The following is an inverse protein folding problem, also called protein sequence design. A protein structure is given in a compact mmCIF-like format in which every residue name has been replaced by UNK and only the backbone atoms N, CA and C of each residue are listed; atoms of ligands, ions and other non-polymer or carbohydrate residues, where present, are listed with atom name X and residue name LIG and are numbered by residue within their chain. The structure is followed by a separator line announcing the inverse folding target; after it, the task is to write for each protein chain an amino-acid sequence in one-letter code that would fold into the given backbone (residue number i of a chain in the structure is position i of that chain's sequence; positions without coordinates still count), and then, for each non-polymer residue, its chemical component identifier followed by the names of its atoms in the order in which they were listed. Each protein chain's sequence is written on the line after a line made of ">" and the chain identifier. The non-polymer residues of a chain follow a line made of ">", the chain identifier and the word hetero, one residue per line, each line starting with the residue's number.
data_IF_269411931718
#
_entry.id   IF_269411931718
#
_cell.length_a   1.000
_cell.length_b   1.000
_cell.length_c   1.000
_cell.angle_alpha   90.00
_cell.angle_beta   90.00
_cell.angle_gamma   90.00
#
_symmetry.space_group_name_H-M   'P 1'
#
loop_
_entity.id
_entity.type
_entity.pdbx_description
1 polymer ?
#
# COMPACT_ATOMS: atom_id res chain seq x y z
N UNK A 1 -38.73 41.18 29.02
CA UNK A 1 -37.47 41.65 29.43
C UNK A 1 -37.00 41.75 28.35
N UNK A 2 -36.13 43.07 27.80
CA UNK A 2 -35.41 43.59 26.76
C UNK A 2 -35.76 43.72 25.23
N UNK A 3 -35.98 44.47 24.85
CA UNK A 3 -35.92 45.63 24.11
C UNK A 3 -34.07 45.94 23.65
N UNK A 4 -33.61 46.76 22.82
CA UNK A 4 -33.76 46.64 21.42
C UNK A 4 -32.61 46.89 20.44
N UNK A 5 -32.75 47.34 19.41
CA UNK A 5 -31.73 47.33 18.37
C UNK A 5 -31.16 49.20 18.04
N UNK A 6 -30.13 49.12 16.88
CA UNK A 6 -29.84 50.28 16.52
C UNK A 6 -29.04 50.53 15.41
N UNK A 7 -29.51 51.28 14.38
CA UNK A 7 -28.95 51.04 12.75
C UNK A 7 -27.50 51.85 12.59
N UNK A 8 -27.21 52.10 10.95
CA UNK A 8 -25.66 52.61 10.81
C UNK A 8 -25.32 53.88 10.27
N UNK A 9 -24.58 54.15 9.97
CA UNK A 9 -24.01 55.52 9.80
C UNK A 9 -22.53 55.39 9.20
N UNK A 10 -21.79 56.03 8.45
CA UNK A 10 -21.48 57.24 7.25
C UNK A 10 -19.90 57.18 6.71
N UNK A 11 -20.24 57.40 5.48
CA UNK A 11 -19.51 57.81 4.73
C UNK A 11 -18.12 59.28 5.16
N UNK A 12 -16.72 59.47 4.41
CA UNK A 12 -16.28 60.31 4.00
C UNK A 12 -15.01 59.73 3.31
N UNK A 13 -15.21 60.60 2.47
CA UNK A 13 -14.16 60.94 1.34
C UNK A 13 -12.68 61.68 1.67
N UNK A 14 -11.52 61.11 1.42
CA UNK A 14 -11.07 62.22 0.86
C UNK A 14 -9.73 61.51 -0.48
N UNK A 15 -9.53 62.03 -1.77
CA UNK A 15 -8.88 61.94 -2.66
C UNK A 15 -7.39 62.69 -2.50
N UNK A 16 -6.22 62.60 -2.69
CA UNK A 16 -5.80 63.04 -3.22
C UNK A 16 -4.12 62.68 -4.51
N UNK A 17 -4.45 63.00 -5.90
CA UNK A 17 -3.41 62.53 -6.47
C UNK A 17 -2.03 63.45 -6.69
N UNK A 18 -1.18 63.18 -7.25
CA UNK A 18 -0.37 63.55 -8.42
C UNK A 18 1.00 62.83 -8.47
N UNK A 19 1.08 62.37 -9.57
CA UNK A 19 2.14 61.73 -10.91
C UNK A 19 3.76 62.78 -10.24
N UNK A 20 4.54 62.02 -10.92
CA UNK A 20 6.37 62.28 -11.90
C UNK A 20 7.00 61.17 -11.04
N UNK A 21 8.00 60.58 -12.00
CA UNK A 21 8.42 61.01 -13.46
C UNK A 21 9.94 60.06 -13.80
N UNK A 22 9.65 59.35 -15.27
CA UNK A 22 10.67 59.11 -15.53
C UNK A 22 12.05 58.25 -14.58
N UNK A 23 12.28 56.76 -14.88
CA UNK A 23 13.69 56.73 -15.99
C UNK A 23 14.01 55.41 -15.87
N UNK A 24 14.42 55.30 -17.13
CA UNK A 24 15.12 53.53 -17.81
C UNK A 24 16.68 53.65 -17.30
N UNK A 25 16.52 52.49 -17.05
CA UNK A 25 17.87 51.59 -18.10
C UNK A 25 18.03 50.02 -17.35
N UNK A 26 18.30 49.62 -19.08
CA UNK A 26 19.02 48.51 -18.86
C UNK A 26 18.84 46.39 -18.11
N UNK A 27 18.16 45.91 -18.71
CA UNK A 27 18.82 44.53 -19.11
C UNK A 27 19.52 43.99 -18.44
N UNK A 28 19.93 42.42 -17.98
CA UNK A 28 19.97 41.43 -17.88
C UNK A 28 19.89 40.48 -16.70
N UNK A 29 18.78 39.58 -17.06
CA UNK A 29 18.75 38.23 -16.10
C UNK A 29 19.50 37.09 -17.09
N UNK A 30 19.75 35.80 -16.11
CA UNK A 30 19.96 35.12 -17.28
C UNK A 30 18.57 33.92 -17.88
N UNK A 31 18.65 33.10 -18.29
CA UNK A 31 17.15 32.36 -18.70
C UNK A 31 16.91 30.85 -17.77
N UNK A 32 15.58 31.32 -17.60
CA UNK A 32 15.06 29.86 -17.34
C UNK A 32 14.99 28.90 -18.23
N UNK A 33 15.15 27.69 -17.75
CA UNK A 33 15.04 25.99 -18.75
C UNK A 33 13.65 26.31 -18.63
N UNK A 34 12.57 26.11 -19.99
CA UNK A 34 11.46 25.88 -20.44
C UNK A 34 11.99 24.03 -20.51
N UNK A 35 10.91 23.81 -19.64
CA UNK A 35 9.94 22.10 -19.79
C UNK A 35 8.70 22.86 -20.30
N UNK A 36 8.50 22.00 -21.54
CA UNK A 36 7.53 21.65 -22.01
C UNK A 36 6.15 21.16 -21.58
N UNK A 37 5.34 22.47 -21.93
CA UNK A 37 3.87 22.05 -21.85
C UNK A 37 3.47 21.27 -23.31
N UNK A 38 2.69 20.24 -23.09
CA UNK A 38 2.37 19.46 -24.33
C UNK A 38 1.77 18.11 -23.90
N UNK A 39 0.84 17.85 -23.86
CA UNK A 39 -0.16 16.32 -23.54
C UNK A 39 -0.93 16.53 -22.55
N UNK A 40 -2.17 17.32 -23.09
CA UNK A 40 -3.21 17.11 -22.88
C UNK A 40 -4.25 17.53 -23.99
N UNK A 41 -4.00 17.25 -25.31
CA UNK A 41 -5.07 17.34 -26.24
C UNK A 41 -4.67 16.15 -27.38
N UNK A 42 -5.25 15.04 -27.03
CA UNK A 42 -5.72 14.45 -28.71
C UNK A 42 -6.42 13.45 -28.14
N UNK A 43 -7.31 12.66 -29.28
CA UNK A 43 -8.69 12.10 -28.80
C UNK A 43 -8.75 10.46 -28.05
N UNK A 44 -9.91 10.25 -28.31
CA UNK A 44 -10.35 9.07 -28.58
C UNK A 44 -11.91 8.20 -28.24
N UNK A 45 -12.55 8.28 -29.24
CA UNK A 45 -13.41 7.41 -29.50
C UNK A 45 -13.42 6.51 -29.95
N UNK A 46 -13.31 5.11 -29.81
CA UNK A 46 -13.00 3.78 -30.49
C UNK A 46 -12.02 3.54 -30.88
N UNK A 47 -11.66 1.78 -30.52
CA UNK A 47 -10.46 1.36 -31.52
C UNK A 47 -9.58 0.84 -30.73
N UNK A 48 -9.54 -0.40 -30.39
CA UNK A 48 -8.68 -1.69 -29.44
C UNK A 48 -7.25 -1.62 -30.70
N UNK A 49 -6.37 -1.10 -29.89
CA UNK A 49 -4.74 -1.38 -30.38
C UNK A 49 -4.18 -2.05 -29.42
N UNK A 50 -4.05 -2.91 -28.28
CA UNK A 50 -2.87 -3.47 -27.27
C UNK A 50 -1.55 -4.19 -27.72
N UNK A 51 -0.43 -2.67 -28.26
CA UNK A 51 1.17 -3.95 -28.61
C UNK A 51 0.82 -4.60 -26.97
N UNK A 52 1.29 -6.03 -26.82
CA UNK A 52 2.38 -6.29 -25.76
C UNK A 52 3.59 -5.66 -25.72
N UNK A 53 3.45 -4.73 -25.11
CA UNK A 53 4.93 -4.02 -24.26
C UNK A 53 4.30 -4.53 -22.80
N UNK A 54 5.64 -4.48 -22.37
CA UNK A 54 5.77 -5.00 -20.96
C UNK A 54 5.33 -3.69 -20.26
N UNK A 55 4.46 -3.57 -19.03
CA UNK A 55 3.89 -2.45 -18.28
C UNK A 55 4.95 -1.94 -17.27
N UNK A 56 5.27 -0.79 -17.61
CA UNK A 56 6.64 -0.06 -16.98
C UNK A 56 5.35 0.73 -15.68
N UNK A 57 5.47 0.27 -15.15
CA UNK A 57 4.63 1.28 -13.64
C UNK A 57 5.34 2.34 -13.41
N UNK A 58 5.57 3.48 -13.95
CA UNK A 58 5.49 4.97 -13.39
C UNK A 58 7.60 4.46 -13.33
N UNK A 59 8.20 3.50 -13.53
CA UNK A 59 9.17 3.34 -13.29
C UNK A 59 10.66 3.37 -13.68
N UNK A 60 10.71 4.44 -14.53
CA UNK A 60 11.72 5.30 -15.32
C UNK A 60 11.83 6.00 -14.28
N UNK A 61 11.66 6.66 -13.68
CA UNK A 61 12.14 7.62 -12.25
C UNK A 61 12.36 6.37 -11.18
N UNK A 62 11.53 5.54 -10.96
CA UNK A 62 11.99 4.37 -9.89
C UNK A 62 12.92 3.49 -10.18
N UNK A 63 12.82 3.42 -11.61
CA UNK A 63 14.38 2.57 -11.96
C UNK A 63 15.38 3.31 -11.90
N UNK A 64 15.14 4.41 -12.20
CA UNK A 64 16.63 5.43 -11.69
C UNK A 64 16.69 5.39 -10.07
N UNK A 65 15.76 6.04 -9.57
CA UNK A 65 15.84 5.64 -7.91
C UNK A 65 16.08 5.00 -7.32
N UNK A 66 15.90 3.43 -7.78
CA UNK A 66 16.25 2.47 -7.55
C UNK A 66 17.85 2.03 -7.99
N UNK A 67 18.25 2.14 -9.05
CA UNK A 67 19.27 1.75 -9.73
C UNK A 67 20.37 3.04 -9.02
N UNK A 68 19.90 4.51 -8.54
CA UNK A 68 20.77 5.32 -8.10
C UNK A 68 20.67 4.81 -6.62
N UNK A 69 19.25 3.95 -5.96
CA UNK A 69 19.38 3.45 -4.37
C UNK A 69 20.65 1.89 -4.34
N UNK A 70 20.69 1.35 -5.51
CA UNK A 70 21.16 0.48 -5.80
C UNK A 70 22.88 0.81 -6.23
N UNK A 71 23.36 1.92 -7.29
CA UNK A 71 24.33 2.86 -7.15
C UNK A 71 24.66 3.24 -5.60
N UNK A 72 23.92 3.89 -4.99
CA UNK A 72 24.46 4.58 -3.99
C UNK A 72 24.53 3.45 -2.76
N UNK A 73 24.02 2.66 -2.92
CA UNK A 73 24.47 1.18 -2.43
C UNK A 73 25.83 0.36 -2.78
N UNK A 74 25.62 0.59 -3.86
CA UNK A 74 26.90 -0.40 -4.89
C UNK A 74 28.12 1.30 -4.41
N UNK A 75 28.18 2.37 -4.28
CA UNK A 75 28.91 3.24 -4.09
C UNK A 75 29.37 3.16 -2.59
N UNK A 76 28.29 3.22 -1.66
CA UNK A 76 28.15 3.00 -0.03
C UNK A 76 29.14 1.99 0.04
N UNK A 77 28.51 0.64 -0.70
CA UNK A 77 29.85 -0.49 -0.61
C UNK A 77 30.87 -0.21 -1.65
N UNK A 78 31.05 0.73 -2.19
CA UNK A 78 32.44 0.99 -2.98
C UNK A 78 33.22 1.58 -1.94
N UNK A 79 32.83 2.70 -0.93
CA UNK A 79 33.94 2.87 -0.17
C UNK A 79 34.28 1.81 1.42
N UNK A 80 33.45 0.81 1.31
CA UNK A 80 33.82 -0.39 1.94
C UNK A 80 34.67 -1.31 1.44
N UNK A 81 34.81 -1.33 0.07
CA UNK A 81 35.54 -2.35 -0.11
C UNK A 81 37.15 -2.47 -0.05
N UNK A 82 38.18 -1.76 0.95
CA UNK A 82 39.38 -1.52 1.47
C UNK A 82 39.27 -2.47 2.71
N UNK A 83 38.60 -2.91 3.57
CA UNK A 83 38.96 -3.71 4.84
C UNK A 83 39.04 -5.29 4.13
N UNK A 84 40.35 -5.98 4.29
CA UNK A 84 40.09 -7.04 3.64
C UNK A 84 39.37 -8.15 4.22
N UNK A 85 38.98 -8.14 5.88
CA UNK A 85 38.82 -9.16 6.45
C UNK A 85 38.34 -7.86 7.53
N UNK A 86 37.15 -7.97 7.84
CA UNK A 86 36.63 -7.01 8.92
C UNK A 86 36.21 -7.87 10.02
N UNK A 87 36.56 -7.50 11.34
CA UNK A 87 36.35 -7.65 12.28
C UNK A 87 35.16 -6.95 13.72
N UNK A 88 34.07 -7.39 13.66
CA UNK A 88 33.25 -6.83 13.92
C UNK A 88 33.17 -6.73 15.70
N UNK A 89 34.00 -7.61 16.32
CA UNK A 89 34.60 -7.25 17.51
C UNK A 89 35.15 -6.32 18.28
N UNK A 90 36.00 -5.51 17.77
CA UNK A 90 36.83 -4.46 17.53
C UNK A 90 36.17 -3.60 17.12
N UNK A 91 35.21 -3.05 16.55
CA UNK A 91 34.50 -1.95 15.87
C UNK A 91 33.96 -1.40 16.96
N UNK A 92 34.51 -0.13 17.58
CA UNK A 92 34.02 0.85 18.38
C UNK A 92 32.79 2.00 17.79
N UNK A 93 31.83 1.74 18.57
CA UNK A 93 30.68 2.19 18.09
C UNK A 93 30.23 3.36 19.29
N UNK A 94 29.92 4.96 18.90
CA UNK A 94 29.77 5.33 19.76
C UNK A 94 28.70 6.40 19.93
N UNK A 95 27.93 6.22 18.63
CA UNK A 95 26.70 6.55 18.65
C UNK A 95 26.36 5.99 17.09
N UNK A 96 24.62 5.93 17.12
CA UNK A 96 23.75 5.69 16.49
C UNK A 96 23.89 5.93 14.54
N UNK A 97 24.66 6.65 14.83
CA UNK A 97 25.48 6.86 13.24
C UNK A 97 26.46 5.66 12.86
N UNK A 98 27.10 5.67 13.69
CA UNK A 98 28.61 4.40 13.68
C UNK A 98 27.71 3.14 13.75
N UNK A 99 26.69 3.01 14.48
CA UNK A 99 25.98 1.42 14.18
C UNK A 99 25.32 1.28 12.89
N UNK A 100 24.97 2.34 11.87
CA UNK A 100 24.67 2.26 10.15
C UNK A 100 25.52 2.28 10.07
N UNK A 101 26.58 2.50 10.12
CA UNK A 101 27.76 2.23 9.25
C UNK A 101 28.29 0.71 9.65
N UNK A 102 28.04 0.33 10.43
CA UNK A 102 28.36 -1.41 10.93
C UNK A 102 27.59 -2.16 10.59
N UNK A 103 26.45 -1.69 10.89
CA UNK A 103 25.44 -2.43 9.41
C UNK A 103 25.99 -2.61 7.82
N UNK A 104 26.44 -1.61 7.13
CA UNK A 104 26.31 -1.64 5.69
C UNK A 104 28.14 -2.23 5.96
N UNK A 105 28.64 -2.72 6.78
CA UNK A 105 29.80 -3.23 6.97
C UNK A 105 29.78 -4.44 7.12
N UNK A 106 28.96 -5.35 8.05
CA UNK A 106 28.13 -6.67 8.36
C UNK A 106 27.62 -7.28 7.50
N UNK A 107 26.43 -6.40 6.24
CA UNK A 107 25.94 -6.72 4.96
C UNK A 107 26.86 -6.91 4.10
N UNK A 108 27.91 -5.78 3.50
CA UNK A 108 28.80 -5.99 2.77
C UNK A 108 29.79 -7.61 3.39
N UNK A 109 30.27 -7.70 4.48
CA UNK A 109 30.78 -8.97 4.71
C UNK A 109 30.18 -9.99 4.40
N UNK A 110 28.71 -10.46 4.99
CA UNK A 110 28.05 -11.19 4.69
C UNK A 110 27.39 -11.60 3.08
N UNK A 111 27.45 -10.67 2.07
CA UNK A 111 26.89 -10.42 1.20
C UNK A 111 28.36 -11.22 0.25
N UNK A 112 29.57 -10.81 0.78
CA UNK A 112 30.73 -11.68 0.15
C UNK A 112 31.89 -12.03 1.09
N UNK A 113 31.20 -13.49 2.01
CA UNK A 113 31.11 -13.75 3.34
C UNK A 113 32.80 -15.12 3.28
N UNK A 114 33.21 -15.43 2.30
CA UNK A 114 34.04 -16.46 1.68
C UNK A 114 35.20 -15.57 1.93
N UNK A 115 35.65 -14.16 1.29
CA UNK A 115 36.31 -13.73 1.18
C UNK A 115 36.82 -12.72 2.24
N UNK A 116 35.38 -11.98 2.73
CA UNK A 116 35.87 -10.84 3.96
C UNK A 116 35.51 -11.02 5.37
N UNK A 117 34.84 -12.20 5.36
CA UNK A 117 35.00 -12.45 6.57
C UNK A 117 36.07 -12.62 8.08
N UNK A 118 36.41 -12.15 9.10
CA UNK A 118 37.33 -12.59 9.85
C UNK A 118 38.02 -14.54 10.10
N UNK A 119 38.26 -15.07 10.01
CA UNK A 119 38.83 -16.22 10.05
C UNK A 119 38.25 -16.85 11.28
N UNK A 120 38.27 -16.17 12.75
CA UNK A 120 37.65 -16.74 13.53
C UNK A 120 36.48 -16.29 13.93
N UNK A 121 35.69 -16.13 13.02
CA UNK A 121 34.17 -15.24 13.49
C UNK A 121 33.80 -15.91 12.63
N UNK A 122 32.55 -16.60 13.03
CA UNK A 122 31.11 -17.60 12.56
C UNK A 122 30.43 -16.72 11.98
N UNK A 123 29.80 -17.13 10.73
CA UNK A 123 28.31 -16.37 10.28
C UNK A 123 27.50 -15.81 11.07
N UNK A 124 27.28 -17.29 12.17
CA UNK A 124 26.32 -16.78 12.79
C UNK A 124 26.28 -15.50 13.67
N UNK A 125 27.62 -15.18 14.16
CA UNK A 125 27.82 -14.08 14.90
C UNK A 125 27.56 -12.63 14.31
N UNK A 126 28.03 -12.71 12.67
CA UNK A 126 27.40 -11.95 12.51
C UNK A 126 26.02 -11.12 12.11
N UNK A 127 25.08 -12.24 11.82
CA UNK A 127 24.16 -12.20 11.46
C UNK A 127 23.21 -12.33 13.49
N UNK A 128 23.82 -12.23 13.99
CA UNK A 128 23.30 -11.97 15.40
C UNK A 128 23.53 -10.47 15.45
N UNK A 129 24.84 -9.78 15.85
CA UNK A 129 25.54 -8.96 15.66
C UNK A 129 23.97 -7.69 14.65
N UNK A 130 24.23 -8.03 13.26
CA UNK A 130 23.34 -7.07 12.48
C UNK A 130 21.53 -7.30 13.28
N UNK A 131 21.53 -8.01 13.89
CA UNK A 131 19.77 -8.37 14.05
C UNK A 131 19.79 -7.08 15.40
N UNK A 132 20.59 -7.32 16.24
CA UNK A 132 20.78 -6.00 17.35
C UNK A 132 21.12 -5.12 17.02
N UNK A 133 22.14 -4.40 16.35
CA UNK A 133 22.03 -3.05 15.55
C UNK A 133 21.17 -2.76 15.03
N UNK A 134 20.58 -3.47 13.91
CA UNK A 134 18.67 -3.46 13.50
C UNK A 134 17.86 -2.50 14.06
N UNK A 135 17.87 -3.59 15.18
CA UNK A 135 17.04 -3.30 16.97
C UNK A 135 17.14 -1.93 17.18
N UNK A 136 18.77 -1.47 17.29
CA UNK A 136 19.08 -0.44 18.38
C UNK A 136 19.16 0.80 17.69
N UNK A 137 19.70 0.64 16.08
CA UNK A 137 19.54 2.25 15.08
C UNK A 137 17.87 2.34 14.91
N UNK A 138 17.27 1.57 14.99
CA UNK A 138 16.02 1.34 14.09
C UNK A 138 14.77 1.22 14.87
N UNK A 139 15.14 0.85 16.43
CA UNK A 139 14.08 0.99 17.13
C UNK A 139 13.01 -0.54 16.93
N UNK A 140 13.29 -1.69 16.24
CA UNK A 140 12.61 -2.65 15.88
C UNK A 140 13.07 -3.23 17.35
N UNK A 141 11.60 -4.15 17.91
CA UNK A 141 11.76 -5.28 18.52
C UNK A 141 12.57 -6.74 17.86
N UNK A 142 13.79 -7.47 18.80
CA UNK A 142 14.28 -8.43 18.25
C UNK A 142 13.13 -9.62 17.59
N UNK A 143 12.16 -9.39 18.24
CA UNK A 143 10.99 -10.43 17.66
C UNK A 143 11.02 -9.94 16.02
N UNK A 144 10.09 -8.61 15.90
CA UNK A 144 9.95 -8.37 14.73
C UNK A 144 11.33 -8.76 13.87
N UNK A 145 12.53 -7.69 14.32
CA UNK A 145 13.82 -8.51 13.20
C UNK A 145 13.93 -9.96 13.11
N UNK A 146 13.93 -11.14 13.52
CA UNK A 146 13.38 -12.39 13.56
C UNK A 146 13.10 -12.96 12.45
N UNK A 147 12.32 -12.08 12.30
CA UNK A 147 10.63 -12.21 11.43
C UNK A 147 11.36 -11.99 10.30
N UNK A 148 11.47 -10.84 10.17
CA UNK A 148 11.66 -10.26 8.56
C UNK A 148 13.01 -10.70 7.97
N UNK A 149 14.23 -11.23 9.06
CA UNK A 149 15.38 -11.49 8.76
C UNK A 149 15.13 -13.09 8.19
N UNK A 150 14.10 -14.03 8.59
CA UNK A 150 13.56 -15.00 7.74
C UNK A 150 13.45 -14.81 6.47
N UNK A 151 12.06 -13.51 6.57
CA UNK A 151 11.57 -13.50 5.04
C UNK A 151 12.96 -12.81 3.51
N UNK A 152 13.60 -12.43 4.14
CA UNK A 152 14.22 -11.43 3.33
C UNK A 152 15.53 -11.96 3.18
N UNK A 153 16.42 -12.37 4.23
CA UNK A 153 17.46 -12.43 4.43
C UNK A 153 18.48 -10.98 4.91
N UNK A 154 19.82 -11.70 5.75
CA UNK A 154 20.39 -10.82 6.07
C UNK A 154 20.61 -9.23 5.01
N UNK A 155 20.83 -9.20 3.83
CA UNK A 155 21.01 -8.68 2.41
C UNK A 155 20.03 -7.57 2.55
N UNK A 156 18.56 -8.10 2.40
CA UNK A 156 17.51 -7.85 1.51
C UNK A 156 16.61 -6.43 2.96
N UNK A 157 16.94 -7.54 4.38
CA UNK A 157 16.74 -6.54 5.71
C UNK A 157 16.97 -5.63 5.64
N UNK A 158 18.10 -4.67 5.72
CA UNK A 158 18.43 -3.21 5.78
C UNK A 158 17.83 -2.68 4.42
N UNK A 159 17.48 -3.43 3.42
CA UNK A 159 17.10 -2.27 2.13
C UNK A 159 15.14 -2.32 2.16
N UNK A 160 14.73 -3.23 3.44
CA UNK A 160 13.27 -2.89 3.54
C UNK A 160 13.54 -2.27 4.87
N UNK A 161 13.94 -2.35 5.98
CA UNK A 161 13.62 -1.48 7.15
C UNK A 161 13.86 0.03 6.70
N UNK A 162 15.18 0.30 6.05
CA UNK A 162 15.72 1.75 5.58
C UNK A 162 14.02 2.12 5.11
N UNK A 163 13.98 1.28 3.91
CA UNK A 163 12.79 1.89 3.12
C UNK A 163 11.30 2.43 3.97
N UNK A 164 10.99 1.30 4.76
CA UNK A 164 10.11 1.39 6.09
C UNK A 164 10.31 2.67 7.05
N UNK A 165 11.50 3.26 7.37
CA UNK A 165 11.50 4.49 7.75
C UNK A 165 11.01 5.60 6.94
N UNK A 166 10.99 5.87 5.49
CA UNK A 166 10.90 6.69 4.48
C UNK A 166 9.36 6.63 4.60
N UNK A 167 8.23 8.05 4.71
CA UNK A 167 7.40 8.12 4.34
C UNK A 167 6.62 7.86 3.07
N UNK A 168 5.69 7.28 3.08
CA UNK A 168 4.95 7.19 1.39
C UNK A 168 4.02 7.77 1.12
N UNK A 169 4.36 8.06 -0.58
CA UNK A 169 3.30 9.02 -1.25
C UNK A 169 2.21 9.13 -0.77
N UNK A 170 1.08 10.20 -0.91
CA UNK A 170 -0.29 10.47 -0.07
C UNK A 170 -0.63 9.49 -1.68
N UNK A 171 -1.67 9.01 -1.55
CA UNK A 171 -2.58 8.65 -2.84
C UNK A 171 -3.87 8.90 -2.40
N UNK A 172 -4.67 8.76 -3.61
CA UNK A 172 -5.94 9.17 -3.45
C UNK A 172 -7.17 8.23 -4.55
N UNK A 173 -7.97 7.80 -3.82
CA UNK A 173 -8.93 6.98 -5.42
C UNK A 173 -9.73 7.74 -5.61
N UNK A 174 -9.84 7.77 -6.71
CA UNK A 174 -11.36 8.70 -7.62
C UNK A 174 -12.77 7.74 -7.47
N UNK A 175 -13.69 8.71 -6.86
CA UNK A 175 -15.00 8.16 -7.10
C UNK A 175 -15.95 8.18 -8.39
N UNK A 176 -15.31 6.66 -9.46
CA UNK A 176 -16.13 6.76 -10.38
C UNK A 176 -17.48 7.00 -10.76
N UNK A 177 -18.08 6.69 -9.51
CA UNK A 177 -19.53 6.79 -9.42
C UNK A 177 -19.92 8.09 -9.29
N UNK A 178 -19.04 9.46 -9.26
CA UNK A 178 -19.44 11.14 -9.04
C UNK A 178 -18.51 11.57 -9.97
N UNK A 179 -17.36 11.01 -10.68
CA UNK A 179 -16.70 12.22 -11.12
C UNK A 179 -15.77 11.16 -12.31
N UNK A 180 -14.98 11.41 -13.02
CA UNK A 180 -13.73 10.90 -13.79
C UNK A 180 -12.57 10.99 -13.46
N UNK A 181 -11.60 10.48 -13.40
CA UNK A 181 -10.17 10.65 -13.06
C UNK A 181 -9.34 11.92 -13.56
N UNK A 182 -10.06 12.15 -14.67
CA UNK A 182 -9.34 13.56 -15.57
C UNK A 182 -10.03 14.54 -15.04
N UNK A 183 -11.19 14.78 -14.79
CA UNK A 183 -11.67 16.18 -13.99
C UNK A 183 -11.33 16.20 -12.90
N UNK A 184 -11.51 15.26 -12.18
CA UNK A 184 -10.86 15.22 -10.75
C UNK A 184 -9.42 15.89 -10.37
N UNK A 185 -8.16 15.26 -11.57
CA UNK A 185 -7.86 16.24 -11.74
C UNK A 185 -7.04 17.65 -11.49
N UNK A 186 -7.89 17.98 -13.06
CA UNK A 186 -8.22 19.23 -13.05
C UNK A 186 -8.69 19.99 -11.89
N UNK A 187 -9.68 19.82 -11.56
CA UNK A 187 -10.12 20.25 -10.69
C UNK A 187 -9.06 20.56 -8.89
N UNK A 188 -8.51 20.00 -9.19
CA UNK A 188 -7.45 19.57 -8.00
C UNK A 188 -6.02 20.66 -8.26
N UNK A 189 -5.51 20.40 -9.32
CA UNK A 189 -4.60 20.91 -10.04
C UNK A 189 -5.05 22.35 -10.13
N UNK A 190 -6.19 23.04 -10.15
CA UNK A 190 -6.62 24.17 -10.26
C UNK A 190 -6.66 25.04 -8.54
N UNK A 191 -6.50 24.24 -7.81
CA UNK A 191 -6.70 24.17 -6.00
C UNK A 191 -5.26 24.47 -5.85
N UNK A 192 -4.06 24.37 -6.95
CA UNK A 192 -2.11 23.60 -6.32
C UNK A 192 -2.15 22.75 -6.02
N UNK A 193 -2.61 21.83 -6.47
CA UNK A 193 -2.18 20.13 -5.58
C UNK A 193 -1.63 20.26 -6.78
N UNK A 194 -0.22 19.26 -6.64
CA UNK A 194 0.63 18.32 -7.56
C UNK A 194 0.70 17.45 -7.73
N UNK A 195 0.04 16.90 -8.65
CA UNK A 195 -0.55 15.22 -8.58
C UNK A 195 -0.29 14.22 -10.05
N UNK A 196 0.06 13.06 -10.11
CA UNK A 196 -0.23 12.20 -11.02
C UNK A 196 -0.33 11.23 -11.18
N UNK A 197 -1.08 10.40 -12.10
CA UNK A 197 -1.69 9.35 -12.28
C UNK A 197 -1.01 8.55 -11.50
N UNK A 198 -1.52 6.98 -10.79
CA UNK A 198 -0.88 6.36 -10.12
C UNK A 198 -0.59 5.02 -11.56
N UNK A 199 0.31 4.92 -11.77
CA UNK A 199 1.17 4.74 -13.02
C UNK A 199 -0.35 3.92 -14.25
N UNK A 200 0.30 2.50 -14.94
CA UNK A 200 -0.96 2.56 -16.11
C UNK A 200 -1.84 1.18 -15.61
N UNK A 201 -1.80 0.85 -14.30
CA UNK A 201 -2.44 -0.02 -14.12
C UNK A 201 -3.55 -0.07 -12.96
N UNK A 202 -3.67 1.52 -13.10
CA UNK A 202 -5.04 1.81 -11.95
C UNK A 202 -5.48 2.81 -12.57
N UNK A 203 -6.94 2.79 -13.42
CA UNK A 203 -7.30 3.74 -13.76
C UNK A 203 -7.86 4.98 -13.01
N UNK A 204 -8.41 4.79 -11.64
CA UNK A 204 -8.73 5.74 -10.51
C UNK A 204 -7.66 6.59 -9.86
N UNK A 205 -6.25 5.65 -9.61
CA UNK A 205 -5.43 6.30 -8.40
C UNK A 205 -5.32 7.83 -9.27
N UNK A 206 -4.42 8.69 -8.20
CA UNK A 206 -3.51 9.95 -8.58
C UNK A 206 -2.84 9.39 -7.21
N UNK A 207 -1.54 10.02 -7.41
CA UNK A 207 -0.71 9.95 -6.29
C UNK A 207 -0.32 11.53 -5.82
N UNK A 208 -0.01 12.33 -4.86
CA UNK A 208 -0.05 13.36 -4.68
C UNK A 208 1.10 13.63 -4.03
N UNK A 209 1.92 15.03 -4.86
CA UNK A 209 3.37 15.06 -4.29
C UNK A 209 3.60 16.03 -3.78
N UNK A 210 2.71 17.34 -3.72
CA UNK A 210 2.18 18.74 -2.99
C UNK A 210 1.26 18.87 -2.76
N UNK A 211 0.43 19.56 -1.47
CA UNK A 211 -0.65 20.33 -1.47
C UNK A 211 -0.61 21.46 -0.74
N UNK A 212 -0.91 22.42 -1.32
CA UNK A 212 -0.97 23.31 -0.45
C UNK A 212 -2.13 23.75 0.76
N UNK A 213 -3.19 22.78 0.09
CA UNK A 213 -4.60 22.83 0.61
C UNK A 213 -4.63 21.58 1.41
N UNK A 214 -5.10 21.08 2.35
CA UNK A 214 -5.39 19.77 3.02
C UNK A 214 -6.57 18.97 2.12
N UNK A 215 -5.71 17.38 1.72
CA UNK A 215 -6.46 17.05 1.09
C UNK A 215 -7.44 16.40 1.40
N UNK A 216 -7.23 16.44 3.02
CA UNK A 216 -8.77 15.77 3.90
C UNK A 216 -9.53 16.63 3.99
N UNK A 217 -9.96 18.07 3.77
CA UNK A 217 -10.38 19.08 3.81
C UNK A 217 -11.04 19.88 2.73
N UNK A 218 -10.53 19.38 1.84
CA UNK A 218 -11.48 19.96 0.11
C UNK A 218 -12.87 19.60 0.17
N UNK A 219 -13.41 20.51 -0.82
CA UNK A 219 -15.12 20.50 -1.05
C UNK A 219 -15.29 18.93 -1.66
N UNK A 220 -14.42 18.69 -2.21
CA UNK A 220 -14.35 17.66 -3.42
C UNK A 220 -14.44 16.04 -2.83
N UNK A 221 -13.41 16.16 -1.44
CA UNK A 221 -13.21 14.96 -0.32
C UNK A 221 -14.46 15.15 0.53
N UNK A 222 -15.10 15.97 0.79
CA UNK A 222 -16.46 16.12 1.56
C UNK A 222 -17.33 15.61 0.81
N UNK A 223 -17.63 15.99 -0.19
CA UNK A 223 -18.81 15.24 -1.00
C UNK A 223 -18.71 14.08 -2.14
N UNK A 224 -17.42 13.61 -1.68
CA UNK A 224 -16.88 12.10 -1.65
C UNK A 224 -16.53 11.77 -3.11
N UNK A 225 -16.25 12.85 -3.68
CA UNK A 225 -15.21 12.68 -5.00
C UNK A 225 -14.06 11.63 -4.83
N UNK A 226 -13.22 11.52 -3.94
CA UNK A 226 -12.66 10.35 -3.99
C UNK A 226 -12.54 10.13 -2.24
N UNK A 227 -11.78 9.52 -2.45
CA UNK A 227 -11.57 8.51 -0.95
C UNK A 227 -9.61 8.54 -0.89
N UNK A 228 -9.41 9.40 0.69
CA UNK A 228 -7.86 8.78 0.61
C UNK A 228 -7.48 7.52 1.26
N UNK A 229 -6.67 6.83 0.53
CA UNK A 229 -6.22 5.26 0.33
C UNK A 229 -4.85 4.82 0.44
N UNK A 230 -4.13 4.14 0.39
CA UNK A 230 -2.79 3.42 0.23
C UNK A 230 -3.07 2.64 -1.22
N UNK A 231 -2.38 3.13 -2.35
CA UNK A 231 -1.97 2.12 -3.57
C UNK A 231 -1.97 1.18 -3.45
N UNK A 232 -1.73 0.39 -2.21
CA UNK A 232 -1.84 -1.14 -2.39
C UNK A 232 -3.39 -1.78 -2.43
N UNK A 233 -3.98 -1.05 -1.43
CA UNK A 233 -5.02 -0.84 -0.94
C UNK A 233 -6.41 -1.09 -2.09
N UNK A 234 -5.96 -0.34 -3.16
CA UNK A 234 -6.83 -0.70 -4.59
C UNK A 234 -7.24 -2.16 -5.47
N UNK A 235 -6.06 -2.81 -5.06
CA UNK A 235 -5.20 -4.25 -5.83
C UNK A 235 -7.08 -5.41 -5.16
N UNK A 236 -6.63 -5.32 -4.00
CA UNK A 236 -8.11 -6.15 -4.01
C UNK A 236 -9.16 -6.31 -4.22
N UNK A 237 -9.99 -5.07 -4.80
CA UNK A 237 -11.25 -4.77 -5.35
C UNK A 237 -11.04 -5.16 -6.88
N UNK A 238 -9.80 -4.64 -7.51
CA UNK A 238 -9.04 -4.31 -8.84
C UNK A 238 -9.04 -5.94 -9.20
N UNK A 239 -8.64 -6.62 -7.91
CA UNK A 239 -8.07 -7.97 -8.45
C UNK A 239 -9.82 -8.90 -8.33
N UNK A 240 -10.47 -8.71 -7.77
CA UNK A 240 -11.78 -9.23 -7.34
C UNK A 240 -12.87 -9.13 -8.54
N UNK A 241 -12.37 -7.95 -9.41
CA UNK A 241 -13.74 -7.36 -10.36
C UNK A 241 -14.99 -7.52 -9.84
N UNK A 242 -15.62 -7.62 -8.91
CA UNK A 242 -16.92 -7.75 -9.32
C UNK A 242 -17.83 -6.86 -10.02
N UNK A 243 -19.01 -7.22 -11.11
CA UNK A 243 -19.60 -7.14 -11.59
C UNK A 243 -21.30 -6.67 -11.20
N UNK A 244 -21.59 -5.51 -11.68
CA UNK A 244 -22.93 -5.19 -11.89
C UNK A 244 -23.87 -6.30 -11.67
N UNK A 245 -24.81 -5.98 -10.41
CA UNK A 245 -26.30 -7.14 -10.37
C UNK A 245 -25.46 -8.01 -9.39
N UNK A 246 -24.28 -8.59 -9.13
CA UNK A 246 -23.94 -9.94 -8.63
C UNK A 246 -23.72 -9.50 -7.22
N UNK A 247 -23.81 -10.53 -6.11
CA UNK A 247 -24.08 -10.44 -4.72
C UNK A 247 -22.37 -10.91 -4.23
N UNK A 248 -22.07 -9.50 -3.42
CA UNK A 248 -20.15 -9.70 -2.89
C UNK A 248 -20.34 -9.37 -1.43
N UNK A 249 -19.66 -9.61 -1.01
CA UNK A 249 -19.18 -9.94 0.56
C UNK A 249 -17.86 -9.15 0.62
N UNK A 250 -17.83 -8.27 1.74
CA UNK A 250 -16.60 -7.57 2.16
C UNK A 250 -16.24 -7.87 3.55
N UNK A 251 -15.32 -9.22 4.16
CA UNK A 251 -15.77 -9.96 5.24
C UNK A 251 -14.94 -8.85 6.57
N UNK A 252 -14.33 -7.88 5.97
CA UNK A 252 -13.48 -7.07 7.45
C UNK A 252 -13.50 -5.41 6.69
N UNK A 253 -14.86 -4.84 6.75
CA UNK A 253 -15.17 -4.00 5.61
C UNK A 253 -14.38 -2.69 6.12
N UNK A 254 -14.74 -2.19 7.52
CA UNK A 254 -14.23 -0.98 7.91
C UNK A 254 -12.95 -0.54 7.86
N UNK A 255 -12.32 0.33 8.02
CA UNK A 255 -13.06 1.91 7.21
C UNK A 255 -13.79 1.75 6.28
N UNK A 256 -14.30 1.08 5.32
CA UNK A 256 -14.67 1.52 4.23
C UNK A 256 -14.17 1.49 2.60
N UNK A 257 -12.86 1.87 2.75
CA UNK A 257 -12.32 2.08 1.91
C UNK A 257 -12.37 0.88 0.38
N UNK A 258 -11.91 0.25 0.97
CA UNK A 258 -12.00 -1.35 -0.21
C UNK A 258 -13.66 -1.52 -0.48
N UNK A 259 -14.56 -1.48 0.28
CA UNK A 259 -15.63 -1.59 0.33
C UNK A 259 -16.55 -0.62 -0.41
N UNK A 260 -15.92 0.84 -0.41
CA UNK A 260 -16.48 1.84 -1.36
C UNK A 260 -16.12 1.54 -2.99
N UNK A 261 -14.76 0.99 -2.77
CA UNK A 261 -14.43 0.26 -4.45
C UNK A 261 -15.11 -0.55 -5.18
N UNK A 262 -15.04 -1.79 -3.82
CA UNK A 262 -16.45 -2.90 -4.65
C UNK A 262 -17.54 -1.95 -4.98
N UNK A 263 -17.88 -1.01 -4.16
CA UNK A 263 -19.63 -0.68 -5.08
C UNK A 263 -19.37 0.00 -5.93
N UNK A 264 -18.34 1.12 -6.17
CA UNK A 264 -18.09 1.39 -7.28
C UNK A 264 -17.75 0.72 -8.40
N UNK A 265 -17.29 -0.10 -8.69
CA UNK A 265 -17.11 -1.45 -9.26
C UNK A 265 -18.32 -1.98 -9.71
N UNK A 266 -18.97 -2.08 -9.11
CA UNK A 266 -20.41 -2.86 -9.18
C UNK A 266 -21.21 -1.71 -9.56
N UNK A 267 -21.03 -0.25 -9.69
CA UNK A 267 -22.27 0.78 -10.49
C UNK A 267 -23.19 0.92 -9.19
N UNK A 268 -23.45 0.36 -7.87
CA UNK A 268 -24.41 0.55 -6.83
C UNK A 268 -25.36 -0.54 -7.62
N UNK A 269 -25.16 -1.36 -8.75
CA UNK A 269 -26.27 -2.48 -8.64
C UNK A 269 -25.82 -4.19 -7.85
N UNK A 270 -26.78 -4.68 -7.95
CA UNK A 270 -26.82 -6.06 -6.98
C UNK A 270 -26.80 -5.66 -5.23
N UNK A 271 -25.95 -6.80 -4.73
CA UNK A 271 -25.94 -6.41 -2.99
C UNK A 271 -24.86 -6.43 -2.45
N UNK A 272 -24.00 -5.19 -1.93
CA UNK A 272 -23.09 -5.51 -1.22
C UNK A 272 -22.78 -5.91 0.23
N UNK A 273 -22.55 -6.61 1.11
CA UNK A 273 -22.40 -7.10 2.20
C UNK A 273 -21.62 -6.63 2.71
N UNK A 274 -21.04 -5.74 3.68
CA UNK A 274 -20.14 -4.94 4.58
C UNK A 274 -20.27 -5.48 5.62
N UNK A 275 -19.39 -6.22 5.94
CA UNK A 275 -19.42 -6.58 7.22
C UNK A 275 -17.54 -6.23 8.53
N UNK A 276 -18.59 -6.18 9.48
CA UNK A 276 -16.71 -5.84 10.66
C UNK A 276 -17.49 -6.38 11.80
N UNK A 277 -16.25 -6.64 12.59
CA UNK A 277 -16.58 -7.49 13.72
C UNK A 277 -16.76 -6.00 15.01
N UNK A 278 -15.76 -5.39 14.66
CA UNK A 278 -15.49 -4.20 15.58
C UNK A 278 -16.66 -3.13 15.99
N UNK A 279 -17.59 -2.83 16.52
CA UNK A 279 -18.77 -2.22 16.97
C UNK A 279 -18.59 -0.80 16.19
N UNK A 280 -16.93 -0.42 17.07
CA UNK A 280 -16.69 1.12 17.65
C UNK A 280 -16.38 1.80 15.69
N UNK A 281 -15.82 0.77 15.52
CA UNK A 281 -15.57 1.33 13.53
C UNK A 281 -16.64 1.12 12.66
N UNK A 282 -17.94 0.84 12.94
CA UNK A 282 -19.05 0.63 12.64
C UNK A 282 -19.58 1.54 11.80
N UNK A 283 -19.31 2.99 12.88
CA UNK A 283 -19.74 4.50 12.45
C UNK A 283 -18.88 4.79 11.20
N UNK A 284 -17.61 5.17 11.36
CA UNK A 284 -16.45 5.13 10.64
C UNK A 284 -17.00 4.66 8.67
N UNK A 285 -17.34 3.32 8.66
CA UNK A 285 -17.94 2.32 7.70
C UNK A 285 -18.94 3.11 7.27
N UNK A 286 -20.09 3.19 8.21
CA UNK A 286 -21.43 3.98 7.67
C UNK A 286 -21.32 5.63 6.42
N UNK A 287 -20.63 6.29 7.56
CA UNK A 287 -20.03 7.72 6.80
C UNK A 287 -19.50 7.62 6.02
N UNK A 288 -18.30 6.81 5.64
CA UNK A 288 -17.65 6.71 4.39
C UNK A 288 -18.55 6.20 3.33
N UNK A 289 -19.10 5.05 3.58
CA UNK A 289 -20.16 4.61 2.26
C UNK A 289 -21.42 5.59 2.22
N UNK A 290 -21.89 6.41 3.18
CA UNK A 290 -22.74 7.83 2.53
C UNK A 290 -22.08 8.46 2.15
N UNK A 291 -20.98 9.49 2.35
CA UNK A 291 -20.07 10.15 1.38
C UNK A 291 -19.77 9.71 0.31
N UNK A 292 -19.68 8.49 -0.19
CA UNK A 292 -19.00 8.09 -1.30
C UNK A 292 -20.58 7.68 -2.38
N UNK A 293 -20.97 7.60 -1.67
CA UNK A 293 -22.65 7.67 -2.39
C UNK A 293 -23.07 6.20 -2.53
N UNK A 294 -22.36 5.03 -1.94
CA UNK A 294 -22.96 3.67 -2.12
C UNK A 294 -24.15 3.31 -1.53
N UNK A 295 -24.66 2.83 -2.60
CA UNK A 295 -26.68 2.64 -2.18
C UNK A 295 -26.49 1.10 -2.20
N UNK A 296 -26.05 0.23 -2.58
CA UNK A 296 -26.50 -1.33 -2.95
C UNK A 296 -25.85 -1.98 -1.55
N UNK A 297 -24.99 -1.61 -0.78
CA UNK A 297 -24.11 -1.68 0.54
C UNK A 297 -25.41 -1.86 1.37
N UNK A 298 -25.84 -2.81 2.21
CA UNK A 298 -25.77 -3.62 3.79
C UNK A 298 -24.64 -3.74 5.01
N UNK A 299 -24.79 -3.34 5.57
CA UNK A 299 -23.67 -2.86 6.80
C UNK A 299 -23.98 -3.89 7.63
N UNK A 300 -23.25 -4.60 8.38
CA UNK A 300 -23.38 -5.94 9.77
C UNK A 300 -22.24 -6.16 10.84
N UNK A 301 -22.67 -6.35 11.68
CA UNK A 301 -21.83 -6.31 12.44
C UNK A 301 -22.00 -7.89 13.26
N UNK A 302 -21.27 -9.41 12.32
CA UNK A 302 -20.92 -10.17 13.04
C UNK A 302 -19.87 -10.89 12.92
N UNK A 303 -19.41 -11.57 13.78
CA UNK A 303 -17.95 -12.95 13.58
C UNK A 303 -18.33 -13.46 11.94
N UNK A 304 -17.15 -13.38 11.49
CA UNK A 304 -17.51 -12.87 10.18
C UNK A 304 -16.70 -14.80 9.75
N UNK A 305 -16.75 -15.91 10.73
CA UNK A 305 -16.62 -16.91 10.85
C UNK A 305 -17.64 -17.55 11.32
N UNK A 306 -18.93 -16.66 11.77
CA UNK A 306 -20.26 -17.49 11.80
C UNK A 306 -21.15 -17.15 10.70
N UNK A 307 -20.87 -16.55 9.95
CA UNK A 307 -21.41 -15.90 8.71
C UNK A 307 -22.19 -17.31 7.92
N UNK A 308 -21.29 -18.13 7.86
CA UNK A 308 -22.10 -19.11 7.28
C UNK A 308 -23.65 -19.86 8.02
N UNK A 309 -24.17 -19.30 8.85
CA UNK A 309 -25.19 -20.00 9.95
C UNK A 309 -26.14 -19.09 9.64
N UNK A 310 -25.84 -17.48 8.97
CA UNK A 310 -26.76 -17.00 8.77
C UNK A 310 -27.28 -16.43 7.30
N UNK A 311 -25.99 -16.54 6.45
CA UNK A 311 -26.38 -15.98 4.91
C UNK A 311 -24.63 -16.91 4.09
N UNK A 312 -25.13 -17.02 2.72
CA UNK A 312 -24.10 -17.33 2.48
C UNK A 312 -24.90 -17.44 0.39
N UNK A 313 -24.25 -17.67 -0.67
CA UNK A 313 -24.61 -17.41 -1.69
C UNK A 313 -24.23 -15.80 -2.76
N UNK A 314 -22.91 -15.99 -2.19
CA UNK A 314 -22.17 -14.92 -2.66
C UNK A 314 -20.83 -15.46 -4.01
N UNK A 315 -21.28 -14.39 -4.84
CA UNK A 315 -20.30 -14.46 -6.34
C UNK A 315 -19.16 -14.19 -5.91
N UNK A 316 -19.02 -13.27 -5.03
CA UNK A 316 -17.50 -12.89 -4.77
C UNK A 316 -17.38 -12.30 -3.54
N UNK A 317 -16.11 -12.50 -2.66
CA UNK A 317 -15.74 -12.09 -1.67
C UNK A 317 -14.59 -11.19 -1.42
N UNK A 318 -14.57 -10.65 -0.63
CA UNK A 318 -13.02 -9.84 -0.12
C UNK A 318 -13.20 -10.21 1.06
N UNK A 319 -11.92 -10.73 1.29
CA UNK A 319 -10.95 -11.03 3.05
C UNK A 319 -9.76 -10.12 2.87
N UNK A 320 -10.23 -8.77 3.08
CA UNK A 320 -8.95 -7.81 4.03
C UNK A 320 -8.23 -8.76 5.23
N UNK A 321 -7.78 -9.47 5.20
CA UNK A 321 -7.58 -9.96 7.03
C UNK A 321 -6.87 -8.91 7.50
N UNK A 322 -7.82 -9.41 9.05
CA UNK A 322 -7.38 -8.51 10.15
C UNK A 322 -5.56 -9.46 10.59
N UNK A 323 -4.42 -8.25 10.42
CA UNK A 323 -2.85 -8.75 10.42
C UNK A 323 -2.54 -8.21 11.06
N UNK A 324 -1.13 -8.40 11.47
CA UNK A 324 0.30 -7.89 12.26
C UNK A 324 0.25 -6.66 11.91
N UNK A 325 0.51 -6.32 10.35
CA UNK A 325 0.29 -5.15 9.82
C UNK A 325 2.11 -5.03 9.27
N UNK A 326 2.80 -5.61 9.95
CA UNK A 326 3.96 -6.13 9.44
C UNK A 326 4.53 -5.03 7.98
N UNK A 327 4.00 -5.01 6.82
CA UNK A 327 4.10 -4.38 5.98
C UNK A 327 4.20 -2.66 6.01
N UNK A 328 3.34 -1.94 6.83
CA UNK A 328 2.76 -0.79 7.56
C UNK A 328 3.86 -0.21 8.04
N UNK A 329 4.80 -0.29 8.85
CA UNK A 329 5.79 0.02 9.60
C UNK A 329 5.56 2.10 9.45
N UNK A 330 5.93 1.67 7.90
CA UNK A 330 5.72 3.42 7.76
C UNK A 330 4.95 4.32 8.01
N UNK A 331 3.52 3.95 8.04
CA UNK A 331 2.33 4.43 8.18
C UNK A 331 2.02 4.25 10.20
N UNK A 332 2.37 3.09 10.86
CA UNK A 332 2.35 2.89 11.84
C UNK A 332 3.29 2.45 12.90
N UNK A 333 4.43 3.30 13.82
CA UNK A 333 5.86 2.86 13.80
C UNK A 333 5.40 2.02 15.16
N UNK A 334 4.05 1.73 15.74
CA UNK A 334 4.13 1.11 17.16
C UNK A 334 4.30 -0.31 16.74
N UNK A 335 3.88 -0.78 15.13
CA UNK A 335 4.09 -2.34 14.65
C UNK A 335 5.92 -2.64 15.39
N UNK A 336 6.89 -1.72 15.02
CA UNK A 336 7.91 -2.39 15.10
C UNK A 336 8.58 -2.67 16.68
N UNK A 337 7.96 -2.22 17.41
CA UNK A 337 8.03 -2.09 18.57
C UNK A 337 7.35 -3.02 19.44
N UNK A 338 6.01 -3.63 18.89
CA UNK A 338 4.98 -4.27 19.80
C UNK A 338 4.44 -5.67 19.13
N UNK A 339 4.74 -5.93 18.05
CA UNK A 339 5.16 -6.94 17.65
C UNK A 339 5.54 -8.28 17.96
N UNK A 340 5.20 -9.27 17.97
CA UNK A 340 5.74 -10.68 18.40
C UNK A 340 5.37 -11.79 17.30
N UNK A 341 6.03 -13.03 17.33
CA UNK A 341 5.76 -13.99 17.19
C UNK A 341 4.27 -14.63 17.35
N UNK A 342 4.01 -14.48 18.82
CA UNK A 342 2.72 -14.85 18.88
C UNK A 342 1.45 -14.39 18.72
N UNK A 343 1.32 -13.51 18.05
CA UNK A 343 0.95 -12.22 17.64
C UNK A 343 0.40 -12.70 16.20
N UNK A 344 1.50 -12.63 15.38
CA UNK A 344 1.67 -13.56 14.17
C UNK A 344 1.04 -14.56 14.53
N UNK A 345 1.29 -15.58 14.82
CA UNK A 345 0.62 -16.97 15.31
C UNK A 345 -1.14 -16.93 15.32
N UNK A 346 -1.41 -16.22 16.61
CA UNK A 346 -3.04 -16.07 16.90
C UNK A 346 -3.74 -15.45 15.58
N UNK A 347 -3.17 -14.69 15.14
CA UNK A 347 -3.67 -13.79 13.76
C UNK A 347 -3.90 -14.42 12.73
N UNK A 348 -2.52 -15.42 11.83
CA UNK A 348 -2.55 -16.02 11.04
C UNK A 348 -3.56 -17.45 11.53
N UNK A 349 -4.11 -17.99 12.55
CA UNK A 349 -4.90 -19.22 13.19
C UNK A 349 -6.50 -18.54 12.55
N UNK A 350 -6.69 -17.29 13.44
CA UNK A 350 -7.96 -16.13 13.07
C UNK A 350 -7.80 -16.21 11.70
N UNK A 351 -6.69 -15.88 10.33
CA UNK A 351 -7.12 -15.73 9.44
C UNK A 351 -7.48 -17.30 8.12
N UNK A 352 -6.56 -18.29 8.96
CA UNK A 352 -7.34 -19.59 8.03
C UNK A 352 -8.56 -19.93 8.65
N UNK A 353 -9.25 -19.92 9.73
CA UNK A 353 -10.42 -19.96 10.19
C UNK A 353 -11.35 -18.75 9.14
N UNK A 354 -11.12 -17.58 9.22
CA UNK A 354 -12.00 -16.16 7.80
C UNK A 354 -11.99 -17.11 6.38
N UNK A 355 -10.63 -17.60 6.26
CA UNK A 355 -10.55 -17.86 4.54
C UNK A 355 -11.73 -19.13 4.51
N UNK A 356 -11.14 -19.81 5.63
CA UNK A 356 -12.39 -21.45 5.46
C UNK A 356 -13.52 -20.91 5.50
N UNK A 357 -13.91 -20.31 6.39
CA UNK A 357 -15.63 -19.16 6.60
C UNK A 357 -16.04 -18.47 5.04
N UNK A 358 -14.69 -18.10 4.49
CA UNK A 358 -15.14 -17.20 3.08
C UNK A 358 -15.27 -18.31 2.13
N UNK A 359 -14.71 -18.55 2.27
CA UNK A 359 -14.81 -20.25 0.74
C UNK A 359 -16.54 -20.97 1.10
N UNK A 360 -16.65 -20.79 2.18
CA UNK A 360 -17.99 -21.69 2.64
C UNK A 360 -18.79 -20.76 1.96
N UNK A 361 -18.73 -19.37 1.80
CA UNK A 361 -19.56 -18.78 2.08
C UNK A 361 -20.03 -18.57 0.20
N UNK A 362 -19.47 -18.69 -0.39
CA UNK A 362 -19.30 -18.65 -1.99
C UNK A 362 -20.62 -19.64 -2.48
N UNK A 363 -21.40 -18.74 -3.87
CA UNK A 363 -22.69 -19.25 -3.94
C UNK A 363 -21.85 -21.17 -4.59
N UNK A 364 -23.07 -21.89 -4.86
CA UNK A 364 -22.66 -23.24 -5.28
C UNK A 364 -23.35 -23.15 -6.72
N UNK A 365 -23.81 -22.31 -6.93
CA UNK A 365 -24.27 -22.52 -8.48
C UNK A 365 -23.07 -21.74 -9.45
N UNK A 366 -23.88 -21.99 -10.78
CA UNK A 366 -22.00 -22.02 -11.49
C UNK A 366 -22.73 -20.49 -12.60
N UNK A 367 -23.77 -19.70 -11.75
CA UNK A 367 -23.92 -18.85 -12.73
C UNK A 367 -22.93 -17.77 -12.61
N UNK A 368 -21.61 -17.33 -11.57
CA UNK A 368 -20.75 -16.39 -11.56
C UNK A 368 -19.73 -16.64 -10.95
N UNK A 369 -18.42 -16.22 -11.57
CA UNK A 369 -16.98 -16.94 -11.23
C UNK A 369 -17.28 -16.61 -9.65
N UNK A 370 -16.65 -17.85 -8.69
CA UNK A 370 -17.32 -18.05 -7.38
C UNK A 370 -15.50 -17.72 -6.86
N UNK A 371 -15.32 -16.40 -6.40
CA UNK A 371 -14.11 -16.07 -5.95
C UNK A 371 -13.99 -15.57 -4.79
N UNK A 372 -12.84 -15.51 -4.25
CA UNK A 372 -12.39 -15.08 -2.97
C UNK A 372 -11.10 -14.34 -3.12
N UNK A 373 -11.27 -13.18 -3.47
CA UNK A 373 -9.69 -12.46 -2.90
C UNK A 373 -9.40 -12.08 -1.39
N UNK A 374 -8.35 -12.98 -0.77
CA UNK A 374 -7.35 -12.60 0.21
C UNK A 374 -6.35 -11.68 0.03
N UNK A 375 -6.59 -10.88 1.06
CA UNK A 375 -5.14 -9.86 1.38
C UNK A 375 -4.53 -9.58 2.35
N UNK A 376 -3.84 -8.95 2.72
CA UNK A 376 -3.19 -8.58 4.49
C UNK A 376 -2.10 -6.90 3.62
N UNK A 377 -2.24 -6.90 4.91
CA UNK A 377 -0.71 -5.60 4.96
C UNK A 377 0.26 -6.16 6.02
N UNK A 378 0.96 -7.34 5.69
CA UNK A 378 1.56 -8.27 6.20
C UNK A 378 2.90 -8.75 5.21
N UNK A 379 3.72 -9.07 5.85
CA UNK A 379 4.88 -9.54 4.72
C UNK A 379 4.99 -10.63 5.33
N UNK A 380 4.57 -11.00 6.59
CA UNK A 380 4.77 -12.86 7.30
C UNK A 380 4.21 -13.95 6.73
N UNK A 381 5.37 -14.62 6.00
CA UNK A 381 4.78 -15.70 5.35
C UNK A 381 3.69 -16.89 6.23
N UNK A 382 3.59 -16.67 7.61
CA UNK A 382 2.28 -17.25 8.15
C UNK A 382 1.19 -16.83 8.27
N UNK A 383 1.32 -15.33 8.06
CA UNK A 383 0.09 -14.71 7.16
C UNK A 383 -0.44 -14.65 6.24
N UNK A 384 0.51 -15.46 5.28
CA UNK A 384 0.29 -14.92 3.87
C UNK A 384 0.07 -16.45 3.16
N UNK A 385 1.39 -17.76 3.01
CA UNK A 385 1.35 -18.22 1.95
C UNK A 385 1.13 -19.34 2.95
N UNK A 386 1.20 -19.58 4.35
CA UNK A 386 0.64 -20.68 5.35
C UNK A 386 -0.78 -20.66 4.93
N UNK A 387 -1.92 -19.71 5.05
CA UNK A 387 -2.95 -19.29 5.02
C UNK A 387 -3.58 -19.59 4.24
N UNK A 388 -2.91 -19.42 2.57
CA UNK A 388 -3.55 -19.74 1.40
C UNK A 388 -2.99 -21.45 1.07
N UNK A 389 -1.95 -21.78 1.75
CA UNK A 389 -1.69 -23.48 1.73
C UNK A 389 -2.58 -24.25 2.45
N UNK A 390 -3.29 -23.80 3.96
CA UNK A 390 -4.05 -24.17 4.49
C UNK A 390 -5.95 -24.68 3.99
N UNK A 391 -5.77 -23.56 3.39
CA UNK A 391 -7.35 -23.49 2.56
C UNK A 391 -7.23 -23.94 1.45
N UNK A 392 -5.74 -24.58 0.46
CA UNK A 392 -6.16 -25.40 -0.71
C UNK A 392 -6.25 -26.72 -0.06
N UNK A 393 -5.71 -27.25 0.86
CA UNK A 393 -5.81 -28.65 1.77
C UNK A 393 -6.86 -29.01 2.20
N UNK A 394 -7.62 -27.88 2.76
CA UNK A 394 -9.10 -28.39 3.14
C UNK A 394 -10.45 -28.19 2.62
N UNK A 395 -10.30 -27.23 1.17
CA UNK A 395 -11.40 -27.04 0.34
C UNK A 395 -11.08 -27.35 -0.97
N UNK A 396 -11.91 -27.01 -1.69
CA UNK A 396 -11.78 -27.64 -3.05
C UNK A 396 -11.64 -26.42 -3.73
N UNK A 397 -10.52 -25.57 -3.56
CA UNK A 397 -10.20 -24.22 -4.17
C UNK A 397 -8.80 -24.52 -5.16
N UNK A 398 -8.94 -23.31 -5.97
CA UNK A 398 -7.69 -22.80 -6.82
C UNK A 398 -6.95 -21.77 -6.57
N UNK A 399 -5.80 -21.61 -6.54
CA UNK A 399 -5.16 -20.09 -7.12
C UNK A 399 -5.15 -19.46 -8.32
N UNK A 400 -5.74 -18.48 -8.91
CA UNK A 400 -5.55 -18.18 -10.10
C UNK A 400 -5.27 -16.85 -10.41
N UNK A 401 -4.78 -16.68 -11.43
CA UNK A 401 -4.14 -15.13 -11.65
C UNK A 401 -4.76 -14.10 -11.73
N UNK A 402 -3.95 -13.29 -11.31
CA UNK A 402 -4.24 -11.72 -11.04
C UNK A 402 -4.62 -11.11 -12.19
N UNK A 403 -5.35 -10.03 -12.40
CA UNK A 403 -5.50 -9.34 -13.75
C UNK A 403 -4.28 -8.56 -13.96
N UNK A 404 -3.53 -8.74 -13.11
CA UNK A 404 -2.27 -7.90 -13.12
C UNK A 404 -0.53 -8.22 -12.82
N UNK A 405 0.20 -7.75 -13.69
CA UNK A 405 1.30 -8.77 -14.05
C UNK A 405 2.48 -8.56 -12.90
N UNK A 406 2.41 -7.59 -11.80
CA UNK A 406 3.14 -6.85 -11.24
C UNK A 406 3.52 -7.09 -9.95
N UNK A 407 4.41 -6.82 -9.35
CA UNK A 407 4.46 -7.49 -7.81
C UNK A 407 5.66 -8.82 -7.55
N UNK A 408 6.55 -9.22 -6.85
CA UNK A 408 6.99 -9.99 -6.55
C UNK A 408 5.85 -11.63 -6.56
N UNK A 409 6.37 -12.19 -7.05
CA UNK A 409 5.37 -13.76 -6.94
C UNK A 409 5.33 -14.02 -5.44
N UNK A 410 4.55 -15.11 -5.15
CA UNK A 410 3.98 -15.83 -4.06
C UNK A 410 5.51 -17.15 -3.76
N UNK A 411 5.87 -16.95 -2.67
CA UNK A 411 6.60 -18.03 -1.55
C UNK A 411 6.34 -19.36 -1.90
N UNK A 412 7.03 -20.05 -2.72
CA UNK A 412 6.93 -21.67 -2.71
C UNK A 412 7.34 -22.73 -1.73
N UNK A 413 8.70 -22.17 -1.15
CA UNK A 413 9.41 -22.70 -0.46
C UNK A 413 9.80 -21.89 0.55
N UNK A 414 10.06 -21.92 1.79
CA UNK A 414 10.22 -21.64 2.83
C UNK A 414 11.08 -22.24 3.90
N UNK A 415 12.16 -22.25 4.30
CA UNK A 415 12.58 -23.01 5.05
C UNK A 415 12.70 -24.23 4.74
N UNK A 416 12.22 -25.25 5.55
CA UNK A 416 12.04 -26.72 5.81
C UNK A 416 10.57 -26.90 4.91
N UNK A 417 9.53 -26.17 5.02
CA UNK A 417 8.50 -26.02 4.19
C UNK A 417 8.38 -26.01 2.88
N UNK A 418 7.54 -26.80 2.22
CA UNK A 418 7.02 -26.98 0.59
C UNK A 418 5.45 -26.23 1.02
N UNK A 419 5.38 -25.28 0.06
CA UNK A 419 3.79 -24.89 -0.25
C UNK A 419 3.50 -25.37 -1.51
N UNK A 420 2.50 -25.12 -2.10
CA UNK A 420 1.76 -25.87 -3.85
C UNK A 420 2.05 -24.69 -4.51
N UNK A 421 2.45 -25.47 -5.64
CA UNK A 421 3.38 -24.61 -6.63
C UNK A 421 2.44 -23.15 -7.26
N UNK A 422 0.75 -23.67 -7.00
CA UNK A 422 0.51 -22.16 -7.37
C UNK A 422 0.14 -20.91 -6.93
N UNK A 423 0.52 -21.29 -5.96
CA UNK A 423 0.95 -19.98 -4.86
C UNK A 423 1.74 -18.70 -5.52
N UNK A 424 2.96 -19.43 -6.30
CA UNK A 424 3.35 -18.16 -7.23
C UNK A 424 2.45 -17.67 -8.06
N UNK A 425 1.39 -18.14 -8.20
CA UNK A 425 0.38 -16.98 -8.63
C UNK A 425 -0.18 -15.77 -8.04
N UNK A 426 0.12 -16.08 -6.50
CA UNK A 426 -0.04 -14.45 -5.66
C UNK A 426 1.16 -13.98 -5.82
N UNK A 427 1.00 -12.22 -5.09
CA UNK A 427 1.41 -11.00 -5.20
C UNK A 427 2.12 -10.35 -3.57
N UNK A 428 3.20 -10.44 -3.99
CA UNK A 428 3.78 -9.25 -2.84
C UNK A 428 4.13 -8.19 -3.03
N UNK A 429 4.05 -7.48 -2.54
CA UNK A 429 4.44 -5.86 -2.04
C UNK A 429 5.60 -5.54 -1.29
N UNK A 430 6.21 -4.49 -1.23
CA UNK A 430 7.17 -4.49 -0.67
C UNK A 430 8.00 -2.90 -1.06
N UNK A 431 8.31 -2.31 -0.11
CA UNK A 431 8.52 -0.79 0.40
C UNK A 431 9.73 -0.57 -0.16
N UNK A 432 10.93 -1.32 -0.07
CA UNK A 432 11.83 -1.16 -1.16
C UNK A 432 12.15 -1.29 -2.51
N UNK A 433 10.88 -2.20 -2.97
CA UNK A 433 11.09 -2.37 -4.51
C UNK A 433 9.70 -1.46 -5.13
N UNK A 434 8.41 -1.03 -4.82
CA UNK A 434 7.24 -1.16 -5.22
C UNK A 434 7.45 0.38 -4.61
N UNK A 435 7.77 0.94 -4.04
CA UNK A 435 7.52 2.40 -3.08
C UNK A 435 6.07 2.20 -2.69
N UNK A 436 5.53 1.21 -2.22
CA UNK A 436 4.66 0.78 -1.65
C UNK A 436 4.46 0.61 0.14
N UNK A 437 3.17 0.54 0.00
CA UNK A 437 3.22 -0.50 1.78
C UNK A 437 3.84 -2.34 1.53
N UNK A 438 3.88 -2.34 2.06
CA UNK A 438 4.00 -4.49 2.52
C UNK A 438 2.91 -4.92 2.45
N UNK A 439 2.17 -5.64 1.29
CA UNK A 439 1.25 -5.99 0.93
C UNK A 439 1.33 -7.60 0.14
N UNK A 440 0.28 -8.57 0.43
CA UNK A 440 0.18 -9.55 -0.15
C UNK A 440 -1.51 -9.84 -0.61
N UNK A 441 -1.60 -10.45 -1.91
CA UNK A 441 -2.87 -10.59 -2.52
C UNK A 441 -2.97 -11.91 -2.82
N UNK A 442 -4.10 -12.61 -2.89
CA UNK A 442 -3.84 -14.13 -3.45
C UNK A 442 -5.83 -14.16 -3.83
N UNK A 443 -5.87 -14.65 -5.42
CA UNK A 443 -7.40 -14.56 -5.62
C UNK A 443 -7.50 -16.32 -5.63
N UNK A 444 -8.57 -16.89 -5.15
CA UNK A 444 -8.78 -18.29 -5.11
C UNK A 444 -10.57 -18.38 -5.60
N UNK A 445 -10.36 -19.29 -6.70
CA UNK A 445 -11.49 -20.23 -6.96
C UNK A 445 -11.91 -21.33 -6.92
N UNK A 446 -13.32 -21.15 -6.31
CA UNK A 446 -13.65 -22.39 -5.61
C UNK A 446 -14.15 -23.60 -7.19
N UNK A 447 -13.58 -24.76 -7.33
CA UNK A 447 -13.48 -25.89 -8.31
C UNK A 447 -14.80 -26.17 -8.28
N UNK A 448 -15.36 -26.39 -9.62
CA UNK A 448 -16.53 -27.33 -9.87
C UNK A 448 -16.67 -28.64 -9.69
#
# INVERSE_FOLDING_TARGET
>A
MKYPPLAPRQDSDETDSASSSCDSDTSQTPPEPQRKRALLDEEDESGDVFGTEQVDIGLMETRQSIAEARALQDEGLAEFRHAEHYDPRVDEVQGINDIRLRILRVIGTLANFKERRHPEVQRSYYVELLKKDISEAYGYSLDVVELLIGVFGPIELHSFVTACEKPRPLTIRVNTLKLKRRELAQILIARGVNLDPIGDWCKEGLQIFSSQVPIGATPEYLRGCYMIQDAASFLPPLALRPQPGERVLDMSAAPGGKTTHLGGLMQNSGVLVANDLNKERIPALQANLARMGITCAIVTNFDARELTKTMGGFDRILLDAPCTGLGVVSKDASIKANRSFKDVQQLSNLQKELLLAAIDLLSKTQKAPRLVCYSTCSVSIAENEAVINHALRHRNVEVVDLPFGFGKPGITRFMTASYHPSISKARRFYPHIHNTHGFFICLLRLRV
#
